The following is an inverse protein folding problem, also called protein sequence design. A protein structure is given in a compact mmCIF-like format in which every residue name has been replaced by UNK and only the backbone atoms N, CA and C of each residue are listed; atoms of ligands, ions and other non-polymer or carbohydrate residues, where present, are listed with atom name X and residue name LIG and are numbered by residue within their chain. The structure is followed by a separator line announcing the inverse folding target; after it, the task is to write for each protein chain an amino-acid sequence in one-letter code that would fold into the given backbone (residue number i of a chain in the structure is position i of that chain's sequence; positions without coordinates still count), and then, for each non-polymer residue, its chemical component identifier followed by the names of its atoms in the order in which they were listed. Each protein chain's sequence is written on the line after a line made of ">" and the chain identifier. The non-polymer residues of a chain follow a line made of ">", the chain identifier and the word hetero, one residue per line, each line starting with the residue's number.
data_IF_261100978469
#
_entry.id   IF_261100978469
#
_cell.length_a   1.000
_cell.length_b   1.000
_cell.length_c   1.000
_cell.angle_alpha   90.00
_cell.angle_beta   90.00
_cell.angle_gamma   90.00
#
_symmetry.space_group_name_H-M   'P 1'
#
loop_
_entity.id
_entity.type
_entity.pdbx_description
1 polymer ?
#
# COMPACT_ATOMS: atom_id res chain seq x y z
N UNK A 1 -21.64 3.78 -21.97
CA UNK A 1 -20.37 3.41 -22.76
C UNK A 1 -19.47 3.04 -21.80
N UNK A 2 -18.50 1.73 -22.16
CA UNK A 2 -17.13 1.46 -21.19
C UNK A 2 -16.44 2.14 -20.95
N UNK A 3 -15.78 3.33 -21.55
CA UNK A 3 -15.26 4.21 -20.66
C UNK A 3 -15.16 5.27 -19.66
N UNK A 4 -16.72 5.60 -19.48
CA UNK A 4 -17.19 6.41 -18.77
C UNK A 4 -17.64 5.42 -17.44
N UNK A 5 -17.94 4.06 -17.46
CA UNK A 5 -18.09 3.32 -16.40
C UNK A 5 -16.66 2.90 -15.95
N UNK A 6 -15.55 2.48 -16.86
CA UNK A 6 -14.52 2.46 -16.43
C UNK A 6 -13.64 3.78 -15.36
N UNK A 7 -13.99 5.32 -15.90
CA UNK A 7 -13.67 6.18 -15.37
C UNK A 7 -14.57 6.68 -14.23
N UNK A 8 -15.58 5.97 -13.61
CA UNK A 8 -16.31 6.01 -12.46
C UNK A 8 -16.03 5.06 -11.23
N UNK A 9 -15.17 4.26 -12.03
CA UNK A 9 -14.83 3.07 -11.19
C UNK A 9 -13.40 3.13 -10.71
N UNK A 10 -12.60 3.78 -11.80
CA UNK A 10 -11.54 3.93 -10.90
C UNK A 10 -11.35 5.50 -9.76
N UNK A 11 -12.16 6.39 -10.14
CA UNK A 11 -12.39 7.64 -9.09
C UNK A 11 -12.90 7.21 -8.43
N UNK A 12 -14.45 6.28 -8.09
CA UNK A 12 -14.57 5.48 -6.70
C UNK A 12 -13.89 5.03 -5.90
N UNK A 13 -13.16 4.40 -6.51
CA UNK A 13 -11.78 3.55 -6.19
C UNK A 13 -10.60 4.51 -5.55
N UNK A 14 -10.18 5.06 -6.18
CA UNK A 14 -9.47 6.71 -5.99
C UNK A 14 -10.11 7.53 -4.71
N UNK A 15 -11.14 7.68 -4.69
CA UNK A 15 -11.76 8.84 -3.53
C UNK A 15 -12.13 7.91 -2.41
N UNK A 16 -12.52 6.06 -2.47
CA UNK A 16 -12.07 5.95 -1.59
C UNK A 16 -11.30 5.25 -0.76
N UNK A 17 -10.22 4.72 -1.25
CA UNK A 17 -8.62 5.05 -0.48
C UNK A 17 -7.91 6.03 -0.45
N UNK A 18 -8.60 7.27 -0.78
CA UNK A 18 -8.07 8.74 -0.14
C UNK A 18 -8.60 8.71 1.46
N UNK A 19 -9.79 8.17 1.04
CA UNK A 19 -10.32 8.28 2.51
C UNK A 19 -10.13 7.79 3.31
N UNK A 20 -9.87 6.37 3.32
CA UNK A 20 -8.63 5.51 4.39
C UNK A 20 -7.13 5.92 4.63
N UNK A 21 -6.76 6.35 3.82
CA UNK A 21 -5.58 7.27 4.02
C UNK A 21 -5.79 8.17 5.07
N UNK A 22 -6.73 8.93 4.53
CA UNK A 22 -7.25 10.25 5.65
C UNK A 22 -7.55 9.92 6.99
N UNK A 23 -8.26 8.94 7.42
CA UNK A 23 -8.17 8.19 8.56
C UNK A 23 -7.39 7.86 9.39
N UNK A 24 -5.67 7.42 8.51
CA UNK A 24 -4.77 7.11 8.89
C UNK A 24 -3.87 7.93 9.11
N UNK A 25 -3.81 9.35 8.91
CA UNK A 25 -2.56 10.07 8.90
C UNK A 25 -2.38 10.05 7.68
N UNK A 26 -2.52 9.41 6.28
CA UNK A 26 -1.47 9.44 5.56
C UNK A 26 -2.53 10.45 3.85
N UNK A 27 -2.43 11.58 4.37
CA UNK A 27 -3.01 12.83 3.27
C UNK A 27 -2.18 12.69 1.62
N UNK A 28 -0.84 12.74 1.61
CA UNK A 28 -0.37 13.16 0.63
C UNK A 28 -0.44 11.29 -0.32
N UNK A 29 -0.57 10.38 0.79
CA UNK A 29 -0.53 9.35 -0.22
C UNK A 29 -1.99 9.13 -0.63
N UNK A 30 -2.96 9.55 -0.27
CA UNK A 30 -4.54 9.56 -0.41
C UNK A 30 -4.88 10.50 -1.78
N UNK A 31 -4.42 11.42 -1.69
CA UNK A 31 -4.20 12.64 -3.10
C UNK A 31 -3.41 12.02 -3.89
N UNK A 32 -2.20 11.24 -3.78
CA UNK A 32 -1.49 10.68 -4.92
C UNK A 32 -1.62 9.62 -5.24
N UNK A 33 -2.35 9.16 -4.69
CA UNK A 33 -2.93 7.65 -4.69
C UNK A 33 -3.46 7.42 -6.10
N UNK A 34 -3.27 6.03 -7.65
CA UNK A 34 -3.15 6.00 -8.42
C UNK A 34 -3.68 6.99 -9.58
N UNK A 35 -2.75 8.22 -9.59
CA UNK A 35 -3.17 9.68 -10.61
C UNK A 35 -2.62 8.63 -11.66
N UNK A 36 -1.98 8.03 -12.24
CA UNK A 36 -1.63 7.70 -13.19
C UNK A 36 -2.66 6.78 -14.22
N UNK A 37 -3.55 6.34 -13.35
CA UNK A 37 -4.68 5.56 -13.75
C UNK A 37 -5.86 6.65 -15.29
N UNK A 38 -5.11 7.92 -14.86
CA UNK A 38 -5.89 8.79 -15.44
C UNK A 38 -5.01 9.32 -17.06
N UNK A 39 -3.40 8.60 -16.98
CA UNK A 39 -2.91 8.87 -18.06
C UNK A 39 -3.64 8.00 -19.38
N UNK A 40 -3.09 8.60 -20.75
CA UNK A 40 -3.79 8.20 -21.61
C UNK A 40 -3.28 6.32 -21.84
N UNK A 41 -2.11 6.36 -21.45
CA UNK A 41 -1.69 4.70 -21.52
C UNK A 41 -2.57 3.88 -20.85
N UNK A 42 -2.62 3.88 -19.09
CA UNK A 42 -3.76 3.30 -18.44
C UNK A 42 -5.42 3.40 -18.63
N UNK A 43 -5.55 4.62 -19.18
CA UNK A 43 -7.37 4.66 -19.63
C UNK A 43 -7.95 4.22 -20.30
N UNK A 44 -6.95 4.35 -22.02
CA UNK A 44 -7.77 3.63 -22.86
C UNK A 44 -7.19 2.37 -23.11
N UNK A 45 -6.67 1.58 -22.23
CA UNK A 45 -6.53 0.04 -21.88
C UNK A 45 -7.89 -0.05 -21.23
N UNK A 46 -7.92 0.42 -19.86
CA UNK A 46 -8.84 0.54 -19.29
C UNK A 46 -10.31 0.25 -19.22
N UNK A 47 -10.23 1.42 -20.39
CA UNK A 47 -11.87 1.92 -21.50
C UNK A 47 -12.48 0.62 -22.54
N UNK A 48 -11.14 0.19 -23.11
CA UNK A 48 -11.33 -1.04 -23.96
C UNK A 48 -11.15 -2.29 -23.53
N UNK A 49 -10.78 -2.60 -22.66
CA UNK A 49 -11.03 -3.99 -21.49
C UNK A 49 -11.92 -3.68 -20.17
N UNK A 50 -13.13 -2.82 -20.50
CA UNK A 50 -13.86 -2.54 -19.34
C UNK A 50 -14.82 -3.91 -19.38
N UNK A 51 -15.06 -4.38 -18.11
CA UNK A 51 -16.13 -5.78 -17.84
C UNK A 51 -16.73 -5.33 -16.54
N UNK A 52 -16.62 -4.48 -15.84
CA UNK A 52 -17.37 -4.43 -14.45
C UNK A 52 -16.83 -4.97 -13.49
N UNK A 53 -16.82 -6.29 -13.36
CA UNK A 53 -16.53 -7.67 -12.26
C UNK A 53 -14.80 -7.43 -11.85
N UNK A 54 -14.14 -7.22 -12.98
CA UNK A 54 -12.63 -7.25 -12.80
C UNK A 54 -11.84 -6.05 -12.90
N UNK A 55 -10.51 -6.39 -12.70
CA UNK A 55 -9.44 -5.37 -13.69
C UNK A 55 -10.16 -5.40 -14.82
N UNK A 56 -9.52 -4.25 -15.80
CA UNK A 56 -9.34 -4.51 -17.15
C UNK A 56 -7.94 -5.11 -17.63
N UNK A 57 -6.75 -5.15 -16.99
CA UNK A 57 -5.35 -5.46 -17.36
C UNK A 57 -5.53 -7.27 -17.30
N UNK A 58 -6.31 -7.47 -16.48
CA UNK A 58 -6.51 -9.20 -16.88
C UNK A 58 -7.02 -9.55 -17.84
N UNK A 59 -8.33 -9.00 -18.55
CA UNK A 59 -8.32 -9.06 -19.95
C UNK A 59 -7.57 -8.97 -21.14
N UNK A 60 -7.01 -7.54 -21.14
CA UNK A 60 -5.66 -7.82 -21.76
C UNK A 60 -4.26 -8.61 -21.57
N UNK A 61 -4.00 -9.34 -20.27
CA UNK A 61 -3.07 -10.30 -20.01
C UNK A 61 -3.46 -11.30 -20.62
N UNK A 62 -4.73 -11.81 -21.35
CA UNK A 62 -5.60 -12.81 -21.81
C UNK A 62 -5.13 -12.59 -23.40
N UNK A 63 -5.84 -11.69 -23.39
CA UNK A 63 -5.47 -11.01 -24.75
C UNK A 63 -3.73 -11.38 -25.49
N UNK A 64 -3.00 -10.77 -24.65
CA UNK A 64 -1.65 -10.29 -25.22
C UNK A 64 -0.11 -11.07 -24.62
N UNK A 65 -1.02 -11.48 -23.12
CA UNK A 65 0.24 -12.32 -22.69
C UNK A 65 0.66 -11.24 -21.50
N UNK A 66 0.56 -9.90 -21.48
CA UNK A 66 0.89 -8.82 -20.56
C UNK A 66 -0.12 -7.59 -21.02
N UNK A 67 -0.01 -6.93 -19.84
CA UNK A 67 -0.86 -5.87 -20.12
C UNK A 67 0.27 -4.58 -19.88
N UNK A 68 0.01 -3.94 -20.77
CA UNK A 68 0.63 -2.12 -21.08
C UNK A 68 -0.16 -1.48 -19.71
N UNK A 69 -1.18 -1.34 -19.53
CA UNK A 69 -1.68 -0.41 -18.41
C UNK A 69 -0.86 -0.28 -16.94
N UNK A 70 -0.91 -2.30 -16.95
CA UNK A 70 -0.35 -2.80 -15.52
C UNK A 70 1.26 -2.48 -15.53
N UNK A 71 2.16 -2.12 -16.65
CA UNK A 71 3.20 -1.84 -16.35
C UNK A 71 3.66 -0.45 -16.22
N UNK A 72 2.82 0.10 -16.91
CA UNK A 72 2.85 1.34 -16.75
C UNK A 72 2.11 1.64 -15.22
N UNK A 73 1.10 1.21 -14.41
CA UNK A 73 0.75 1.29 -13.32
C UNK A 73 2.10 1.04 -11.87
N UNK A 74 2.33 -0.09 -12.30
CA UNK A 74 3.46 -0.58 -10.77
C UNK A 74 4.67 0.07 -11.01
N UNK A 75 5.10 0.83 -11.85
CA UNK A 75 6.17 1.68 -12.30
C UNK A 75 6.16 2.77 -12.03
N UNK A 76 4.95 3.44 -11.39
CA UNK A 76 4.16 4.89 -11.21
C UNK A 76 4.02 4.84 -9.61
N UNK A 77 2.97 3.63 -9.15
CA UNK A 77 2.10 3.85 -7.75
C UNK A 77 2.76 3.00 -6.65
N UNK A 78 3.79 3.82 -6.11
CA UNK A 78 4.84 2.99 -4.60
C UNK A 78 4.08 1.91 -3.98
N UNK A 79 2.75 1.74 -3.96
CA UNK A 79 2.17 0.89 -3.24
C UNK A 79 2.13 -0.66 -3.14
N UNK A 80 2.51 -0.67 -4.89
CA UNK A 80 2.86 -2.00 -5.41
C UNK A 80 4.25 -2.92 -5.30
N UNK A 81 3.90 -3.80 -4.46
CA UNK A 81 4.94 -4.23 -4.22
C UNK A 81 6.54 -4.74 -5.00
N UNK A 82 6.03 -4.20 -6.35
CA UNK A 82 6.36 -4.84 -7.62
C UNK A 82 7.52 -3.19 -8.58
N UNK A 83 6.93 -2.21 -7.31
CA UNK A 83 7.74 -1.06 -7.45
C UNK A 83 9.14 -1.14 -6.84
N UNK A 84 8.76 -2.03 -5.95
CA UNK A 84 10.01 -2.21 -4.98
C UNK A 84 10.97 -3.83 -5.22
N UNK A 85 11.37 -4.03 -6.44
CA UNK A 85 12.31 -4.66 -6.43
C UNK A 85 13.51 -4.25 -7.39
N UNK A 86 14.71 -4.88 -6.94
CA UNK A 86 16.22 -4.63 -7.43
C UNK A 86 17.28 -5.19 -7.51
N UNK A 87 18.13 -5.25 -7.88
CA UNK A 87 19.44 -5.75 -7.93
C UNK A 87 19.95 -6.09 -6.64
N UNK A 88 20.39 -7.32 -6.46
CA UNK A 88 20.80 -7.16 -4.58
C UNK A 88 22.66 -6.81 -5.25
N UNK A 89 22.79 -5.76 -5.03
CA UNK A 89 23.72 -4.98 -4.50
C UNK A 89 24.75 -5.43 -4.07
N UNK A 90 24.21 -6.26 -3.23
CA UNK A 90 25.93 -6.86 -1.54
C UNK A 90 26.05 -9.04 -2.11
N UNK A 91 24.88 -9.15 -3.00
CA UNK A 91 25.18 -10.58 -3.21
C UNK A 91 25.33 -10.76 -4.52
N UNK A 92 24.24 -11.86 -5.22
CA UNK A 92 24.68 -12.40 -6.81
C UNK A 92 23.74 -11.94 -7.57
N UNK A 93 23.46 -10.45 -7.24
CA UNK A 93 23.02 -9.77 -8.40
C UNK A 93 21.45 -10.09 -8.86
N UNK A 94 20.43 -11.19 -7.48
CA UNK A 94 19.77 -11.37 -8.45
C UNK A 94 18.70 -10.35 -7.95
N UNK A 95 17.68 -10.17 -9.11
CA UNK A 95 16.67 -9.29 -8.73
C UNK A 95 15.72 -9.92 -7.89
N UNK A 96 15.04 -8.96 -6.67
CA UNK A 96 14.86 -9.62 -5.49
C UNK A 96 13.97 -8.23 -4.97
N UNK A 97 12.81 -8.46 -4.18
CA UNK A 97 12.07 -7.71 -3.66
C UNK A 97 13.26 -6.86 -2.49
N UNK A 98 12.92 -5.90 -2.28
CA UNK A 98 13.15 -4.88 -1.81
C UNK A 98 12.40 -4.09 -0.30
N UNK A 99 12.46 -3.74 0.76
CA UNK A 99 11.71 -3.47 1.99
C UNK A 99 10.95 -2.73 1.43
N UNK A 100 9.78 -2.66 1.68
CA UNK A 100 8.91 -1.32 1.16
C UNK A 100 8.97 -0.77 2.68
N UNK A 101 8.73 1.03 2.69
CA UNK A 101 8.85 1.60 3.45
C UNK A 101 7.11 1.51 3.70
N UNK A 102 7.16 1.69 5.82
CA UNK A 102 5.85 1.62 6.02
C UNK A 102 4.95 2.07 5.26
N UNK A 103 4.63 3.60 4.86
CA UNK A 103 3.60 3.94 4.68
C UNK A 103 3.04 4.12 3.62
N UNK A 104 3.83 2.92 2.21
CA UNK A 104 3.25 2.47 0.91
C UNK A 104 2.64 0.58 1.44
N UNK A 105 3.07 0.26 2.60
CA UNK A 105 2.69 -0.65 3.04
C UNK A 105 0.91 -0.77 3.42
N UNK A 106 1.10 0.40 4.41
CA UNK A 106 -0.68 1.32 4.76
C UNK A 106 -1.13 1.48 3.49
N UNK A 107 -0.72 2.02 2.70
CA UNK A 107 -1.33 2.90 1.24
C UNK A 107 -1.62 1.46 0.89
N UNK A 108 -1.24 0.19 0.58
CA UNK A 108 -1.88 -0.88 -0.33
C UNK A 108 -2.62 -1.71 0.56
N UNK A 109 -2.32 -1.74 2.48
CA UNK A 109 -3.60 -1.94 2.69
C UNK A 109 -4.96 -1.01 2.27
N UNK A 110 -5.24 0.04 2.51
CA UNK A 110 -6.02 1.06 1.83
C UNK A 110 -6.53 0.93 0.40
N UNK A 111 -5.98 0.57 -0.28
CA UNK A 111 -5.98 0.25 -1.87
C UNK A 111 -7.03 -1.47 -1.57
N UNK A 112 -6.45 -2.07 -0.90
CA UNK A 112 -6.91 -3.79 -0.94
C UNK A 112 -8.27 -3.38 -0.29
N UNK A 113 -8.90 -3.04 0.63
CA UNK A 113 -9.86 -3.00 1.01
C UNK A 113 -10.89 -1.75 0.44
N UNK A 114 -10.80 -0.82 -0.48
CA UNK A 114 -11.06 0.01 -0.89
C UNK A 114 -11.46 -1.36 -2.55
N UNK A 115 -10.52 -1.61 -2.92
CA UNK A 115 -10.69 -2.44 -4.41
C UNK A 115 -12.07 -3.68 -3.82
N UNK A 116 -11.92 -4.38 -3.18
CA UNK A 116 -12.42 -5.17 -2.13
C UNK A 116 -14.35 -4.72 -2.23
N UNK A 117 -14.26 -3.24 -1.74
CA UNK A 117 -15.24 -2.74 -1.38
C UNK A 117 -16.07 -2.35 -2.81
N UNK A 118 -15.52 -2.11 -4.01
CA UNK A 118 -15.66 -1.33 -5.43
C UNK A 118 -16.13 -2.85 -5.77
N UNK A 119 -15.56 -4.06 -5.92
CA UNK A 119 -15.82 -4.92 -6.64
C UNK A 119 -17.00 -6.03 -5.81
N UNK A 120 -16.92 -6.30 -4.78
CA UNK A 120 -18.04 -6.80 -3.97
C UNK A 120 -19.36 -6.10 -3.60
N UNK A 121 -18.88 -4.90 -3.24
CA UNK A 121 -20.10 -4.35 -3.45
C UNK A 121 -20.80 -4.55 -1.76
N UNK A 122 -22.32 -5.15 -2.04
CA UNK A 122 -23.42 -5.67 -1.11
C UNK A 122 -22.37 -7.26 -0.65
N UNK A 123 -21.70 -7.67 -1.14
CA UNK A 123 -21.16 -9.22 -0.64
C UNK A 123 -19.95 -8.64 -0.11
N UNK A 124 -19.21 -7.71 0.42
CA UNK A 124 -18.17 -7.16 0.74
C UNK A 124 -17.96 -7.80 2.68
N UNK A 125 -17.60 -8.06 3.23
CA UNK A 125 -16.88 -8.76 4.59
C UNK A 125 -15.54 -8.17 4.55
N UNK A 126 -15.35 -7.99 5.80
CA UNK A 126 -14.15 -7.44 6.96
C UNK A 126 -12.86 -8.53 6.44
N UNK A 127 -13.06 -9.67 6.24
CA UNK A 127 -12.36 -10.92 5.47
C UNK A 127 -11.86 -10.85 4.71
N UNK A 128 -12.45 -10.15 3.23
CA UNK A 128 -12.36 -10.79 1.76
C UNK A 128 -10.67 -9.89 1.42
N UNK A 129 -10.12 -8.91 1.98
CA UNK A 129 -9.19 -8.27 1.19
C UNK A 129 -7.97 -9.45 2.25
N UNK A 130 -7.90 -10.05 3.54
CA UNK A 130 -6.84 -11.42 3.79
C UNK A 130 -7.03 -12.40 2.63
N UNK A 131 -8.39 -12.86 2.70
CA UNK A 131 -8.62 -13.84 2.17
C UNK A 131 -7.98 -13.82 0.42
N UNK A 132 -7.92 -12.83 -0.44
CA UNK A 132 -7.73 -12.24 -1.45
C UNK A 132 -5.68 -12.49 -1.15
N UNK A 133 -5.24 -11.65 -0.54
CA UNK A 133 -3.92 -11.89 0.15
C UNK A 133 -3.74 -13.15 -0.03
N UNK A 134 -4.14 -13.82 0.95
CA UNK A 134 -3.50 -15.50 1.08
C UNK A 134 -4.01 -15.95 -0.24
N UNK A 135 -4.49 -15.69 -1.31
CA UNK A 135 -4.35 -16.85 -2.22
C UNK A 135 -3.95 -16.10 -3.30
N UNK A 136 -3.10 -14.93 -3.33
CA UNK A 136 -2.09 -14.28 -4.08
C UNK A 136 -0.87 -14.23 -3.32
N UNK A 137 -0.42 -14.46 -2.10
CA UNK A 137 0.76 -14.35 -1.91
C UNK A 137 1.59 -15.42 -1.99
N UNK A 138 1.22 -16.47 -2.58
CA UNK A 138 2.81 -17.30 -3.43
C UNK A 138 3.06 -16.84 -4.84
N UNK A 139 2.49 -15.79 -5.28
CA UNK A 139 2.52 -15.06 -6.51
C UNK A 139 2.96 -13.45 -6.36
N UNK A 140 3.08 -13.44 -5.18
CA UNK A 140 2.98 -11.79 -4.71
C UNK A 140 4.77 -11.33 -4.73
N UNK A 141 5.62 -10.98 -5.46
CA UNK A 141 6.99 -10.06 -5.26
C UNK A 141 7.13 -9.28 -3.91
N UNK A 142 7.36 -9.75 -2.84
CA UNK A 142 7.09 -8.64 -1.81
C UNK A 142 8.22 -9.35 -1.01
N UNK A 143 8.77 -8.57 0.26
CA UNK A 143 10.00 -8.88 1.25
C UNK A 143 8.67 -8.77 2.26
N UNK A 144 9.51 -9.93 2.83
CA UNK A 144 8.93 -10.80 4.31
C UNK A 144 8.41 -9.79 5.13
N UNK A 145 9.42 -9.26 5.35
CA UNK A 145 8.91 -8.03 6.62
C UNK A 145 7.48 -6.74 6.31
N UNK A 146 7.56 -6.61 4.44
CA UNK A 146 5.92 -6.03 4.27
C UNK A 146 5.16 -6.51 4.06
N UNK A 147 5.40 -7.81 3.17
CA UNK A 147 4.24 -8.98 3.36
C UNK A 147 3.67 -9.41 4.68
N UNK A 148 4.77 -9.70 5.88
CA UNK A 148 3.95 -9.54 7.47
C UNK A 148 2.97 -8.67 7.92
N UNK A 149 3.44 -7.42 7.42
CA UNK A 149 3.10 -6.52 8.24
C UNK A 149 1.75 -5.73 7.49
N UNK A 150 1.51 -6.26 5.98
CA UNK A 150 0.49 -6.27 5.07
C UNK A 150 -0.58 -7.33 6.07
N UNK A 151 -0.07 -8.66 5.87
CA UNK A 151 -0.83 -9.60 6.41
C UNK A 151 -1.78 -9.21 8.08
N UNK A 152 -0.52 -8.63 9.04
CA UNK A 152 -1.48 -8.75 10.20
C UNK A 152 -2.24 -7.29 10.23
N UNK A 153 -1.98 -6.15 9.46
CA UNK A 153 -3.09 -4.98 9.25
C UNK A 153 -4.46 -5.68 8.34
N UNK A 154 -4.29 -6.72 7.53
CA UNK A 154 -5.54 -7.62 7.05
C UNK A 154 -6.23 -8.52 8.07
N UNK A 155 -4.88 -9.03 8.95
CA UNK A 155 -5.76 -10.07 10.27
C UNK A 155 -6.92 -8.90 10.93
N UNK A 156 -5.98 -7.99 11.65
CA UNK A 156 -6.88 -7.09 12.04
C UNK A 156 -8.00 -5.99 11.64
N UNK A 157 -8.16 -5.98 10.62
CA UNK A 157 -9.43 -5.98 9.82
C UNK A 157 -10.35 -6.78 9.95
N UNK A 158 -10.18 -8.14 9.26
CA UNK A 158 -10.59 -9.25 9.55
C UNK A 158 -11.00 -9.49 10.96
N UNK A 159 -11.16 -9.21 12.20
CA UNK A 159 -10.97 -9.73 13.59
C UNK A 159 -11.75 -8.82 14.44
N UNK A 160 -11.35 -7.30 13.70
CA UNK A 160 -11.68 -6.34 14.53
C UNK A 160 -12.45 -4.95 14.07
N UNK A 161 -12.52 -5.77 12.66
CA UNK A 161 -13.59 -4.47 12.30
C UNK A 161 -12.44 -3.13 11.19
N UNK A 162 -13.18 -2.24 10.99
CA UNK A 162 -12.16 -1.04 10.42
C UNK A 162 -11.74 -0.17 11.04
N UNK A 163 -12.73 0.12 12.42
CA UNK A 163 -12.71 1.34 13.19
C UNK A 163 -11.26 1.29 14.57
N UNK A 164 -11.37 -0.16 15.07
CA UNK A 164 -10.36 -0.23 15.72
C UNK A 164 -8.91 -0.75 14.39
N UNK A 165 -8.97 -1.05 13.94
CA UNK A 165 -7.58 -1.45 12.77
C UNK A 165 -7.13 0.20 12.00
N UNK A 166 -7.80 1.17 11.81
CA UNK A 166 -7.47 2.18 11.44
C UNK A 166 -7.04 2.96 12.44
N UNK A 167 -7.41 3.31 13.54
CA UNK A 167 -7.31 3.96 14.93
C UNK A 167 -5.61 3.22 15.03
N UNK A 168 -5.51 1.70 14.93
CA UNK A 168 -4.55 1.58 15.72
C UNK A 168 -3.59 1.80 14.66
N UNK A 169 -3.56 1.32 13.28
CA UNK A 169 -2.80 2.44 12.04
C UNK A 169 -1.83 3.87 12.19
N UNK A 170 -3.35 4.53 12.49
CA UNK A 170 -3.21 5.62 13.26
C UNK A 170 -2.29 6.21 13.78
N UNK A 171 -2.12 5.65 15.30
CA UNK A 171 -1.46 5.90 16.48
C UNK A 171 -0.38 5.06 16.92
N UNK A 172 -0.38 4.16 16.18
CA UNK A 172 0.87 3.02 16.03
C UNK A 172 2.03 3.05 15.53
N UNK A 173 1.47 3.28 14.21
CA UNK A 173 2.38 2.90 13.21
C UNK A 173 2.66 4.62 12.51
N UNK A 174 1.83 5.19 12.04
CA UNK A 174 1.73 6.26 11.30
C UNK A 174 2.16 7.43 11.97
N UNK A 175 1.66 7.65 13.34
CA UNK A 175 2.01 8.54 14.26
C UNK A 175 3.76 8.31 14.76
N UNK A 176 3.85 7.71 15.02
CA UNK A 176 5.77 7.00 15.89
C UNK A 176 5.94 6.78 14.20
N UNK A 177 6.18 6.57 13.31
CA UNK A 177 7.15 6.89 12.31
C UNK A 177 7.64 8.26 12.10
N UNK A 178 5.90 9.16 11.88
CA UNK A 178 6.48 10.39 12.05
C UNK A 178 7.45 11.45 12.99
N UNK A 179 7.02 10.65 14.20
CA UNK A 179 8.25 10.89 15.57
C UNK A 179 9.65 10.63 15.08
N UNK A 180 9.72 9.13 15.03
CA UNK A 180 11.31 9.00 14.86
C UNK A 180 11.77 9.74 13.46
N UNK A 181 11.06 10.44 12.43
CA UNK A 181 11.46 11.28 11.65
C UNK A 181 12.11 12.71 12.10
N UNK A 182 10.90 12.99 13.45
CA UNK A 182 10.92 14.54 13.77
C UNK A 182 12.53 14.32 15.06
N UNK A 183 12.87 13.51 15.46
CA UNK A 183 14.29 13.05 16.36
C UNK A 183 14.96 12.27 15.93
N UNK A 184 15.78 12.48 15.32
CA UNK A 184 17.11 11.99 14.83
C UNK A 184 17.71 12.29 16.27
N UNK A 185 17.60 11.02 17.34
CA UNK A 185 18.70 11.22 18.19
C UNK A 185 19.22 12.32 18.30
N UNK A 186 19.48 12.86 19.06
CA UNK A 186 19.89 13.49 20.13
C UNK A 186 20.91 12.36 21.20
N UNK A 187 21.89 12.35 20.75
CA UNK A 187 22.94 11.52 21.23
C UNK A 187 22.50 11.95 22.72
N UNK A 188 22.22 10.43 23.43
CA UNK A 188 22.08 10.12 25.09
C UNK A 188 23.51 9.92 25.31
N UNK A 189 24.65 9.84 24.68
CA UNK A 189 25.77 10.10 25.38
C UNK A 189 26.69 11.40 25.86
N UNK A 190 26.03 12.11 26.47
CA UNK A 190 27.12 13.57 27.12
C UNK A 190 25.95 13.84 27.71
N UNK A 191 25.21 13.33 28.87
CA UNK A 191 24.62 13.97 29.96
C UNK A 191 25.10 13.16 31.55
N UNK A 192 26.36 12.44 31.34
CA UNK A 192 26.15 11.46 32.67
C UNK A 192 27.84 11.52 33.42
N UNK A 193 28.60 12.78 32.98
CA UNK A 193 29.74 13.22 33.47
C UNK A 193 29.97 14.50 34.25
N UNK A 194 29.24 14.92 34.35
CA UNK A 194 29.70 16.61 34.99
C UNK A 194 28.66 16.95 36.57
N UNK A 195 28.00 15.48 37.45
CA UNK A 195 27.83 15.66 38.68
C UNK A 195 28.52 14.49 39.24
N UNK A 196 29.73 14.45 39.69
CA UNK A 196 30.36 13.02 40.35
C UNK A 196 31.87 13.73 40.43
N UNK A 197 32.12 15.45 40.69
CA UNK A 197 33.82 15.39 41.78
C UNK A 197 33.00 16.92 42.35
N UNK A 198 32.93 17.16 43.57
CA UNK A 198 33.58 17.09 44.44
C UNK A 198 33.26 17.57 45.63
N UNK A 199 32.88 16.39 46.70
CA UNK A 199 32.13 16.65 48.03
C UNK A 199 32.82 15.35 48.85
N UNK A 200 34.16 16.13 49.65
CA UNK A 200 34.73 15.42 50.65
C UNK A 200 36.16 16.29 50.80
N UNK A 201 36.13 16.88 51.96
CA UNK A 201 37.20 17.01 53.19
C UNK A 201 37.90 18.38 52.29
#
# INVERSE_FOLDING_TARGET
>A
MKWLQHFRTITRHKWLVMKHCFRVGLYKQGFLHDLSKYSWTEFSIGAKYFQGYRSPNAAEIEEKGYSTAWLHHKGRNKHHPEYWTDYNARGDHSYSPIKMPTKYVVEMFCDRVAANKIYKTETYQDSDPLAYFERTKAHLIIHEESSELLRKLLTMLKDHGEEKTFLYIRENIVRKEGENLTFPSLNKEHLSEEFSTTNKE
#
